data_IF_806809322059
#
_entry.id   IF_806809322059
#
_cell.length_a   1.000
_cell.length_b   1.000
_cell.length_c   1.000
_cell.angle_alpha   90.00
_cell.angle_beta   90.00
_cell.angle_gamma   90.00
#
_symmetry.space_group_name_H-M   'P 1'
#
loop_
_entity.id
_entity.type
_entity.pdbx_description
1 polymer ?
#
# COMPACT_ATOMS: atom_id res chain seq x y z
N UNK A 1 7.17 -10.08 37.29
CA UNK A 1 7.70 -10.83 37.89
C UNK A 1 8.77 -10.15 36.91
N UNK A 2 7.97 -9.91 35.47
CA UNK A 2 8.92 -9.04 33.98
C UNK A 2 9.37 -8.02 34.25
N UNK A 3 9.46 -7.00 34.82
CA UNK A 3 9.78 -6.07 34.95
C UNK A 3 10.97 -5.48 35.49
N UNK A 4 10.97 -6.28 36.56
CA UNK A 4 13.09 -6.50 37.02
C UNK A 4 13.55 -7.07 36.39
N UNK A 5 13.89 -7.63 35.37
CA UNK A 5 14.57 -8.46 34.68
C UNK A 5 14.64 -7.69 33.10
N UNK A 6 14.27 -6.25 33.15
CA UNK A 6 14.35 -5.27 31.99
C UNK A 6 15.57 -4.74 32.06
N UNK A 7 15.42 -4.34 33.51
CA UNK A 7 16.19 -3.38 34.62
C UNK A 7 17.57 -3.68 34.16
N UNK A 8 17.81 -5.09 34.80
CA UNK A 8 18.94 -5.66 35.06
C UNK A 8 19.79 -5.92 34.05
N UNK A 9 19.20 -5.79 32.65
CA UNK A 9 19.54 -6.45 31.08
C UNK A 9 20.57 -4.66 30.17
N UNK A 10 19.90 -3.77 30.51
CA UNK A 10 20.95 -2.79 29.96
C UNK A 10 21.92 -2.42 30.44
N UNK A 11 22.56 -2.81 31.13
CA UNK A 11 23.80 -3.09 31.95
C UNK A 11 25.24 -3.01 31.49
N UNK A 12 25.30 -3.74 29.30
CA UNK A 12 25.78 -3.74 28.75
C UNK A 12 26.24 -3.51 28.05
N UNK A 13 25.50 -2.54 27.54
CA UNK A 13 25.27 -1.21 27.00
C UNK A 13 25.68 -0.05 27.04
N UNK A 14 25.70 0.86 26.01
CA UNK A 14 26.34 3.12 26.79
C UNK A 14 24.97 3.08 28.09
N UNK A 15 25.84 3.59 28.42
CA UNK A 15 24.32 4.51 29.43
C UNK A 15 23.49 4.25 29.19
N UNK A 16 22.31 3.99 29.79
CA UNK A 16 20.74 4.38 29.51
C UNK A 16 20.71 5.77 30.24
N UNK A 17 20.03 6.65 29.85
CA UNK A 17 18.87 7.64 30.44
C UNK A 17 17.85 7.47 30.80
N UNK A 18 16.91 7.92 31.63
CA UNK A 18 15.47 7.78 32.25
C UNK A 18 14.72 9.23 32.46
N UNK A 19 14.07 9.65 31.37
CA UNK A 19 13.21 10.93 31.66
C UNK A 19 11.69 10.86 31.63
N UNK A 20 10.99 10.90 32.76
CA UNK A 20 9.22 10.76 32.42
C UNK A 20 8.99 11.91 31.66
N UNK A 21 8.34 12.25 30.63
CA UNK A 21 7.65 12.95 29.89
C UNK A 21 6.35 12.46 30.01
N UNK A 22 5.44 13.41 30.88
CA UNK A 22 4.05 13.38 31.16
C UNK A 22 3.81 11.66 31.47
N UNK A 23 2.93 11.06 30.69
CA UNK A 23 2.53 9.48 31.35
C UNK A 23 3.57 8.31 30.19
N UNK A 24 5.10 9.05 29.96
CA UNK A 24 5.77 8.12 29.19
C UNK A 24 7.08 8.38 29.95
N UNK A 25 8.08 7.03 30.15
CA UNK A 25 9.16 7.37 30.81
C UNK A 25 9.96 6.62 29.08
N UNK A 26 10.92 7.74 29.20
CA UNK A 26 11.76 7.32 27.71
C UNK A 26 12.90 7.03 28.47
N UNK A 27 13.63 5.46 27.59
CA UNK A 27 14.89 5.27 28.14
C UNK A 27 15.75 5.32 26.48
N UNK A 28 16.93 6.33 27.07
CA UNK A 28 17.69 5.91 25.52
C UNK A 28 19.38 6.36 26.02
N UNK A 29 20.05 6.43 25.10
CA UNK A 29 21.49 7.30 25.31
C UNK A 29 21.80 8.27 25.45
N UNK A 30 22.63 8.86 25.90
CA UNK A 30 22.26 9.99 26.05
C UNK A 30 22.56 10.99 25.11
N UNK A 31 22.59 10.81 23.94
CA UNK A 31 22.67 11.54 22.52
C UNK A 31 21.52 11.39 21.75
N UNK A 32 20.55 10.42 22.93
CA UNK A 32 19.22 9.99 21.51
C UNK A 32 18.12 10.46 22.37
N UNK A 33 18.38 10.65 24.06
CA UNK A 33 17.51 11.50 25.05
C UNK A 33 16.62 12.51 24.25
N UNK A 34 17.26 13.67 24.04
CA UNK A 34 16.34 14.63 23.47
C UNK A 34 15.30 14.30 22.47
N UNK A 35 15.47 13.49 21.45
CA UNK A 35 14.87 12.52 20.26
C UNK A 35 13.39 11.68 21.19
N UNK A 36 13.96 10.89 21.79
CA UNK A 36 13.11 10.52 22.77
C UNK A 36 11.94 11.33 23.93
N UNK A 37 12.49 12.09 24.22
CA UNK A 37 11.82 13.62 24.57
C UNK A 37 10.23 14.13 23.73
N UNK A 38 11.27 14.40 22.66
CA UNK A 38 10.33 14.49 22.02
C UNK A 38 8.75 13.89 21.10
N UNK A 39 9.98 12.65 21.31
CA UNK A 39 8.80 11.56 20.73
C UNK A 39 8.04 11.20 21.81
N UNK A 40 8.44 11.34 22.81
CA UNK A 40 6.65 11.38 24.27
C UNK A 40 6.04 12.46 24.18
N UNK A 41 6.49 13.90 24.37
CA UNK A 41 5.56 14.74 23.99
C UNK A 41 4.62 14.74 23.06
N UNK A 42 4.93 13.68 21.70
CA UNK A 42 3.77 13.75 20.80
C UNK A 42 2.82 12.44 21.49
N UNK A 43 3.67 11.56 21.80
CA UNK A 43 3.02 10.50 22.05
C UNK A 43 1.97 10.99 23.25
N UNK A 44 1.90 11.81 24.41
CA UNK A 44 1.32 12.25 24.97
C UNK A 44 -0.03 13.01 24.55
N UNK A 45 0.07 13.89 23.61
CA UNK A 45 -1.18 14.56 23.35
C UNK A 45 -1.66 13.76 21.92
N UNK A 46 -1.33 12.70 21.14
CA UNK A 46 -1.94 11.70 20.66
C UNK A 46 -3.31 11.05 21.69
N UNK A 47 -4.14 11.68 20.95
CA UNK A 47 -5.71 11.04 21.74
C UNK A 47 -7.01 10.52 21.41
N UNK A 48 -6.73 10.28 19.66
CA UNK A 48 -7.93 10.12 18.92
C UNK A 48 -7.47 9.03 17.86
N UNK A 49 -8.14 7.96 18.23
CA UNK A 49 -8.17 6.90 17.40
C UNK A 49 -9.18 6.08 16.58
N UNK A 50 -8.44 5.75 15.23
CA UNK A 50 -9.44 5.56 14.41
C UNK A 50 -10.64 4.24 14.94
N UNK A 51 -11.69 4.34 14.61
CA UNK A 51 -12.90 3.65 15.16
C UNK A 51 -12.68 3.03 16.73
N UNK A 52 -12.22 3.68 17.48
CA UNK A 52 -11.52 3.52 18.83
C UNK A 52 -12.14 5.03 19.73
N UNK A 53 -12.31 6.31 18.78
CA UNK A 53 -12.60 7.55 19.70
C UNK A 53 -11.46 8.00 20.10
N UNK A 54 -11.18 9.12 21.04
CA UNK A 54 -10.90 9.87 22.08
C UNK A 54 -10.42 8.37 23.16
N UNK A 55 -9.00 8.28 23.37
CA UNK A 55 -8.45 7.67 24.12
C UNK A 55 -7.11 7.85 25.26
N UNK A 56 -6.97 7.48 26.06
CA UNK A 56 -5.33 8.14 26.83
C UNK A 56 -4.59 6.53 26.30
N UNK A 57 -3.37 7.04 26.18
CA UNK A 57 -2.23 5.85 26.04
C UNK A 57 -2.57 5.22 27.55
N UNK A 58 -2.13 6.29 27.94
CA UNK A 58 -1.89 5.69 29.87
C UNK A 58 -0.43 6.02 29.87
N UNK A 59 0.27 5.19 31.06
CA UNK A 59 1.44 5.21 31.68
C UNK A 59 2.26 3.96 30.66
N UNK A 60 3.29 4.12 30.15
CA UNK A 60 4.15 3.11 29.17
C UNK A 60 5.57 3.83 29.10
N UNK A 61 6.38 2.65 28.65
CA UNK A 61 8.01 2.93 28.19
C UNK A 61 8.09 2.88 26.91
N UNK A 62 9.00 4.29 26.56
CA UNK A 62 9.80 4.54 25.30
C UNK A 62 11.39 3.81 25.81
N UNK A 63 11.81 2.97 24.74
CA UNK A 63 13.21 2.85 24.82
C UNK A 63 13.13 2.61 23.23
N UNK A 64 14.52 3.65 23.28
CA UNK A 64 15.36 3.53 21.64
C UNK A 64 16.27 3.53 21.86
N UNK A 65 16.57 2.54 20.51
CA UNK A 65 17.71 1.96 20.55
C UNK A 65 18.30 1.75 19.43
N UNK A 66 19.91 1.71 19.15
CA UNK A 66 20.50 2.36 17.97
C UNK A 66 20.18 2.17 16.62
N UNK A 67 19.83 -0.16 16.80
CA UNK A 67 20.15 -0.86 15.67
C UNK A 67 19.50 -2.07 16.17
N UNK A 68 19.25 -2.75 15.09
CA UNK A 68 18.80 -4.25 15.17
C UNK A 68 19.38 -5.51 16.38
N UNK A 69 20.71 -5.09 16.85
CA UNK A 69 21.45 -6.10 17.62
C UNK A 69 20.63 -5.48 19.06
N UNK A 70 20.63 -4.11 19.13
CA UNK A 70 20.26 -3.62 20.52
C UNK A 70 18.46 -4.29 20.60
N UNK A 71 18.56 -4.38 19.65
CA UNK A 71 17.08 -4.96 19.55
C UNK A 71 16.87 -6.01 19.84
N UNK A 72 17.25 -7.30 19.23
CA UNK A 72 17.78 -8.42 19.96
C UNK A 72 18.35 -8.94 21.04
N UNK A 73 19.15 -8.06 21.42
CA UNK A 73 19.98 -7.92 23.10
C UNK A 73 18.52 -7.98 24.04
N UNK A 74 18.06 -6.56 23.56
CA UNK A 74 16.89 -6.77 24.70
C UNK A 74 15.51 -7.47 24.64
N UNK A 75 15.08 -7.91 23.56
CA UNK A 75 14.44 -8.87 23.29
C UNK A 75 14.82 -10.43 23.36
N UNK A 76 15.77 -10.54 23.77
CA UNK A 76 16.50 -12.17 23.73
C UNK A 76 16.09 -12.80 22.26
N UNK A 77 16.55 -11.77 21.07
CA UNK A 77 16.29 -12.57 19.84
C UNK A 77 14.63 -13.08 19.49
N UNK A 78 13.63 -12.52 20.36
CA UNK A 78 12.75 -12.85 19.94
C UNK A 78 11.79 -11.83 19.20
N UNK A 79 12.68 -10.42 19.11
CA UNK A 79 11.93 -9.12 18.11
C UNK A 79 12.33 -9.57 16.84
N UNK A 80 11.33 -8.70 15.86
CA UNK A 80 11.20 -9.06 14.39
C UNK A 80 12.56 -8.41 14.04
N UNK A 81 13.62 -9.26 13.39
CA UNK A 81 15.20 -8.30 12.53
C UNK A 81 14.90 -7.77 12.06
N UNK A 82 13.46 -7.52 11.06
CA UNK A 82 13.32 -6.44 10.31
C UNK A 82 12.36 -4.87 10.75
N UNK A 83 11.61 -5.52 12.24
CA UNK A 83 10.44 -4.50 12.62
C UNK A 83 11.45 -3.32 12.77
N UNK A 84 11.28 -2.18 12.59
CA UNK A 84 11.57 -0.85 13.10
C UNK A 84 10.82 -0.44 14.27
N UNK A 85 10.08 -1.14 14.93
CA UNK A 85 9.31 -1.09 15.85
C UNK A 85 8.83 -2.13 16.61
N UNK A 86 8.94 -2.51 18.27
CA UNK A 86 7.89 -2.95 18.71
C UNK A 86 7.25 -2.88 20.06
N UNK A 87 6.28 -3.29 19.91
CA UNK A 87 5.30 -3.36 20.99
C UNK A 87 4.89 -4.24 21.87
N UNK A 88 5.45 -4.18 23.09
CA UNK A 88 5.33 -5.58 24.19
C UNK A 88 3.84 -4.85 25.21
N UNK A 89 2.69 -5.34 25.07
CA UNK A 89 1.20 -4.88 25.22
C UNK A 89 1.75 -5.02 26.76
N UNK A 90 1.71 -6.04 27.09
CA UNK A 90 1.72 -6.98 28.70
C UNK A 90 2.73 -5.89 29.66
N UNK A 91 3.84 -5.66 29.27
CA UNK A 91 4.44 -4.86 29.54
C UNK A 91 4.44 -3.50 29.57
N UNK A 92 3.61 -2.86 28.78
CA UNK A 92 3.53 -1.59 28.23
C UNK A 92 4.53 -0.64 28.02
N UNK A 93 5.23 -1.33 27.01
CA UNK A 93 6.37 -0.72 26.20
C UNK A 93 6.57 -1.10 24.86
N UNK A 94 7.27 0.25 24.13
CA UNK A 94 7.59 0.02 23.14
C UNK A 94 8.65 0.49 23.13
N UNK A 95 9.86 -0.32 22.12
CA UNK A 95 11.00 -0.52 21.60
C UNK A 95 11.14 0.39 20.15
N UNK A 96 11.80 1.09 19.96
CA UNK A 96 12.20 1.99 18.46
C UNK A 96 13.23 1.70 18.08
N UNK A 97 13.94 1.40 17.03
CA UNK A 97 14.62 1.08 16.16
C UNK A 97 15.72 2.82 15.27
N UNK A 98 16.27 3.14 15.92
CA UNK A 98 16.85 4.47 15.32
C UNK A 98 17.25 4.31 13.58
N UNK A 99 17.97 3.06 13.76
CA UNK A 99 18.44 3.10 12.11
C UNK A 99 17.47 2.11 11.02
N UNK A 100 15.80 2.62 11.64
CA UNK A 100 15.07 1.73 10.83
C UNK A 100 13.96 2.85 10.54
N UNK A 101 13.83 3.49 9.16
CA UNK A 101 12.48 3.48 9.33
C UNK A 101 12.67 5.07 9.65
N UNK A 102 10.78 6.11 9.83
CA UNK A 102 10.79 7.31 10.45
C UNK A 102 10.57 6.90 11.98
N UNK A 103 11.42 7.50 12.75
CA UNK A 103 10.77 6.83 14.16
C UNK A 103 9.64 7.44 14.42
N UNK A 104 9.05 8.43 14.78
CA UNK A 104 7.77 8.97 14.50
C UNK A 104 6.70 8.57 13.64
N UNK A 105 6.35 8.00 12.60
CA UNK A 105 5.33 7.25 12.29
C UNK A 105 5.77 5.89 12.98
N UNK A 106 6.65 5.35 12.84
CA UNK A 106 6.93 3.93 13.84
C UNK A 106 6.34 3.82 15.00
N UNK A 107 6.33 5.16 15.99
CA UNK A 107 6.17 5.18 17.48
C UNK A 107 4.80 5.27 16.89
N UNK A 108 3.91 6.15 15.95
CA UNK A 108 2.45 6.20 15.94
C UNK A 108 1.34 4.50 15.45
N UNK A 109 2.25 3.85 14.43
CA UNK A 109 1.84 2.34 14.72
C UNK A 109 2.29 1.69 16.07
N UNK A 110 3.11 1.63 16.47
CA UNK A 110 3.34 0.90 17.75
C UNK A 110 2.30 1.45 18.72
N UNK A 111 2.01 2.74 18.98
CA UNK A 111 1.28 3.70 19.74
C UNK A 111 -0.45 2.69 19.49
N UNK A 112 -0.58 2.63 18.21
CA UNK A 112 -1.57 2.20 17.63
C UNK A 112 -2.10 0.60 18.28
N UNK A 113 -1.13 -0.15 18.18
CA UNK A 113 -0.83 -1.68 19.12
C UNK A 113 -1.37 -1.39 20.49
N UNK A 114 -0.25 -0.70 20.98
CA UNK A 114 -1.05 -0.76 22.51
C UNK A 114 -1.97 0.07 23.15
N UNK A 115 -2.64 1.04 22.21
CA UNK A 115 -4.21 0.87 22.58
C UNK A 115 -4.98 0.23 22.03
N UNK A 116 -5.14 -0.84 20.66
CA UNK A 116 -5.32 -2.03 20.52
C UNK A 116 -5.36 -2.73 21.93
N UNK A 117 -4.43 -3.39 21.94
CA UNK A 117 -4.23 -4.33 22.72
C UNK A 117 -4.93 -4.19 24.65
N UNK A 118 -4.82 -2.76 24.98
CA UNK A 118 -5.74 -2.27 25.88
C UNK A 118 -6.70 -1.88 25.83
N UNK A 119 -7.64 -1.56 24.58
CA UNK A 119 -9.11 -1.63 24.48
C UNK A 119 -9.79 -3.21 24.34
N UNK A 120 -8.88 -4.23 24.13
CA UNK A 120 -9.50 -5.07 23.49
C UNK A 120 -9.08 -6.72 24.42
N UNK A 121 -10.00 -6.68 25.47
CA UNK A 121 -9.99 -7.99 26.44
C UNK A 121 -9.63 -9.63 25.60
N UNK A 122 -9.42 -9.61 24.23
CA UNK A 122 -10.16 -11.11 23.26
C UNK A 122 -8.78 -10.69 22.61
N UNK A 123 -8.65 -11.58 21.90
CA UNK A 123 -6.95 -11.79 20.86
C UNK A 123 -7.66 -11.60 19.06
N UNK A 124 -6.97 -10.75 18.49
CA UNK A 124 -7.15 -10.64 17.32
C UNK A 124 -6.52 -11.04 16.40
N UNK A 125 -6.73 -11.58 15.12
CA UNK A 125 -5.76 -11.86 13.80
C UNK A 125 -5.17 -10.87 13.80
N UNK A 126 -3.79 -11.59 13.41
CA UNK A 126 -2.36 -10.69 13.20
C UNK A 126 -2.69 -9.20 11.96
N UNK A 127 -3.42 -9.87 10.99
CA UNK A 127 -3.90 -8.96 9.97
C UNK A 127 -4.95 -7.91 10.45
N UNK A 128 -5.33 -8.16 11.22
CA UNK A 128 -6.34 -7.21 11.23
C UNK A 128 -5.47 -6.23 12.63
N UNK A 129 -4.67 -6.71 13.35
CA UNK A 129 -4.23 -6.01 14.37
C UNK A 129 -3.19 -5.00 13.57
N UNK A 130 -2.21 -5.64 12.58
CA UNK A 130 -1.33 -4.79 11.74
C UNK A 130 -1.90 -4.14 10.71
N UNK A 131 -2.90 -4.37 9.98
CA UNK A 131 -4.23 -3.58 9.60
C UNK A 131 -4.39 -2.07 10.62
N UNK A 132 -5.00 -2.63 11.53
CA UNK A 132 -5.28 -1.48 12.29
C UNK A 132 -4.26 -0.17 12.60
N UNK A 133 -2.69 -0.67 12.90
CA UNK A 133 -2.10 0.09 13.35
C UNK A 133 -1.87 0.69 12.05
N UNK A 134 -1.17 0.52 11.04
CA UNK A 134 -1.40 0.84 10.30
C UNK A 134 -2.34 2.00 9.17
N UNK A 135 -3.59 1.50 9.75
CA UNK A 135 -5.03 2.92 9.27
C UNK A 135 -4.97 3.49 10.53
N UNK A 136 -4.69 3.63 11.86
CA UNK A 136 -4.47 4.26 13.02
C UNK A 136 -3.29 5.69 12.93
N UNK A 137 -2.15 4.82 12.33
CA UNK A 137 -1.30 5.79 12.16
C UNK A 137 -1.02 6.66 11.52
N UNK A 138 -1.83 6.89 10.36
CA UNK A 138 -2.29 6.98 8.97
C UNK A 138 -1.05 7.02 7.91
N UNK A 139 -0.16 5.99 8.14
CA UNK A 139 0.13 5.22 7.32
C UNK A 139 -0.21 4.81 5.32
N UNK A 140 -1.61 4.81 5.70
CA UNK A 140 -2.45 4.43 4.78
C UNK A 140 -2.53 5.34 3.37
N UNK A 141 -1.65 5.86 2.39
CA UNK A 141 -1.39 6.74 1.55
C UNK A 141 -1.43 6.42 0.31
N UNK A 142 -1.57 7.16 -0.56
CA UNK A 142 -1.35 7.24 -1.91
C UNK A 142 0.05 6.26 -2.92
N UNK A 143 0.90 6.18 -1.71
CA UNK A 143 2.10 5.17 -2.13
C UNK A 143 2.05 3.55 -1.22
N UNK A 144 0.78 3.46 -0.81
CA UNK A 144 0.56 2.33 -0.28
C UNK A 144 -0.61 1.55 -1.68
N UNK A 145 -1.19 2.52 -1.84
CA UNK A 145 -2.67 1.80 -3.56
C UNK A 145 -1.50 1.71 -4.27
N UNK A 146 0.13 2.49 -4.95
CA UNK A 146 1.20 1.73 -5.80
C UNK A 146 1.38 0.32 -5.60
N UNK A 147 1.76 0.50 -4.18
CA UNK A 147 2.35 -1.03 -3.57
C UNK A 147 1.43 -2.30 -3.78
N UNK A 148 0.53 -1.93 -3.59
CA UNK A 148 -0.92 -2.63 -3.63
C UNK A 148 -1.41 -3.26 -5.17
N UNK A 149 -1.24 -2.26 -5.65
CA UNK A 149 -1.32 -2.25 -7.58
C UNK A 149 -0.06 -3.35 -8.23
N UNK A 150 0.93 -3.05 -7.21
CA UNK A 150 2.13 -4.31 -7.86
C UNK A 150 1.97 -5.33 -7.18
N UNK A 151 1.50 -5.91 -6.07
CA UNK A 151 0.79 -6.92 -5.77
C UNK A 151 -0.20 -7.54 -6.50
N UNK A 152 -1.22 -6.59 -7.05
CA UNK A 152 -2.15 -7.35 -7.45
C UNK A 152 -1.74 -8.15 -9.05
N UNK A 153 -0.80 -6.89 -9.17
CA UNK A 153 0.04 -7.61 -11.06
C UNK A 153 0.57 -8.47 -11.07
N UNK A 154 1.18 -9.31 -9.39
CA UNK A 154 1.62 -10.79 -9.76
C UNK A 154 0.79 -11.58 -9.29
N UNK A 155 -0.49 -11.04 -9.38
CA UNK A 155 -1.72 -12.35 -9.30
C UNK A 155 -1.77 -12.87 -8.26
N UNK A 156 -1.47 -12.22 -6.97
CA UNK A 156 -1.23 -12.94 -5.55
C UNK A 156 -1.75 -11.63 -4.37
N UNK A 157 -3.16 -12.04 -4.41
CA UNK A 157 -3.79 -11.26 -3.23
C UNK A 157 -3.85 -12.84 -2.33
N UNK A 158 -3.47 -12.94 -1.34
CA UNK A 158 -3.19 -13.90 -0.50
C UNK A 158 -4.76 -13.40 0.26
N UNK A 159 -5.32 -15.11 1.31
CA UNK A 159 -6.23 -15.23 1.95
C UNK A 159 -5.30 -14.43 3.17
N UNK A 160 -6.70 -13.94 4.04
CA UNK A 160 -6.50 -13.73 5.05
C UNK A 160 -5.53 -14.25 6.05
N UNK A 161 -5.79 -16.15 5.84
CA UNK A 161 -4.48 -16.43 6.75
C UNK A 161 -3.23 -16.64 6.36
N UNK A 162 -3.12 -16.35 5.25
CA UNK A 162 -2.24 -16.68 3.92
C UNK A 162 -1.29 -14.83 3.94
N UNK A 163 -2.22 -14.07 4.64
CA UNK A 163 -1.32 -12.77 5.16
C UNK A 163 -1.02 -12.81 6.44
N UNK A 164 -1.64 -13.22 7.56
CA UNK A 164 -0.93 -13.41 8.67
C UNK A 164 0.38 -14.45 8.63
N UNK A 165 0.82 -15.46 7.70
CA UNK A 165 1.73 -15.88 7.51
C UNK A 165 2.93 -15.14 7.37
N UNK A 166 2.68 -13.73 5.82
CA UNK A 166 3.22 -13.08 5.07
C UNK A 166 3.63 -11.89 5.98
N UNK A 167 2.87 -11.90 7.07
CA UNK A 167 3.26 -10.77 8.29
C UNK A 167 4.27 -11.42 9.40
N UNK A 168 4.12 -12.60 9.23
CA UNK A 168 5.59 -13.33 10.26
C UNK A 168 6.68 -13.66 9.81
N UNK A 169 6.66 -13.88 8.60
CA UNK A 169 7.96 -14.35 7.73
C UNK A 169 8.99 -14.04 6.80
N UNK A 170 8.61 -12.66 6.00
CA UNK A 170 9.13 -12.40 4.93
C UNK A 170 9.23 -11.20 5.08
N UNK A 171 10.68 -10.30 5.03
CA UNK A 171 11.11 -9.18 5.23
C UNK A 171 10.60 -8.45 3.49
N UNK A 172 10.69 -9.05 2.31
CA UNK A 172 10.75 -8.76 1.04
C UNK A 172 9.32 -8.73 0.92
N UNK A 173 8.51 -9.48 1.12
CA UNK A 173 6.93 -9.41 1.32
C UNK A 173 6.00 -8.70 1.85
N UNK A 174 6.75 -8.25 3.05
CA UNK A 174 6.04 -7.73 4.60
C UNK A 174 5.35 -6.21 4.50
N UNK A 175 5.71 -5.28 3.23
CA UNK A 175 5.15 -4.05 3.08
C UNK A 175 4.48 -3.74 2.40
N UNK A 176 3.74 -5.32 1.38
CA UNK A 176 2.71 -5.22 0.93
C UNK A 176 1.90 -6.22 2.01
N UNK A 177 2.29 -7.02 2.81
CA UNK A 177 1.30 -7.80 3.23
C UNK A 177 0.50 -6.79 4.66
N UNK A 178 1.38 -4.99 4.94
CA UNK A 178 1.18 -4.75 5.83
C UNK A 178 -0.19 -3.32 4.98
N UNK A 179 0.52 -3.00 3.72
CA UNK A 179 -0.61 -2.70 2.77
C UNK A 179 -2.10 -3.27 2.48
N UNK A 180 -2.04 -4.50 1.83
CA UNK A 180 -2.99 -5.63 1.99
C UNK A 180 -3.93 -5.62 3.42
N UNK A 181 -3.16 -5.31 4.75
CA UNK A 181 -4.26 -5.53 5.96
C UNK A 181 -4.95 -4.59 6.55
N UNK A 182 -4.05 -3.33 5.92
CA UNK A 182 -5.02 -1.63 5.61
C UNK A 182 -5.65 -1.69 5.02
N UNK A 183 -5.89 -2.30 4.02
CA UNK A 183 -7.46 -2.56 3.05
C UNK A 183 -8.06 -2.80 3.51
N UNK A 184 -7.91 -4.66 4.07
CA UNK A 184 -8.65 -5.53 4.64
C UNK A 184 -9.32 -4.60 5.39
N UNK A 185 -8.96 -4.01 6.65
CA UNK A 185 -9.51 -3.12 7.84
C UNK A 185 -10.24 -1.90 7.17
N UNK A 186 -9.73 -1.11 6.28
CA UNK A 186 -10.24 -0.04 5.41
C UNK A 186 -11.62 -1.02 4.92
N UNK A 187 -11.85 -1.90 4.38
CA UNK A 187 -12.90 -2.45 3.40
C UNK A 187 -13.96 -3.36 4.58
N UNK A 188 -13.64 -3.49 5.96
CA UNK A 188 -14.26 -3.69 7.04
C UNK A 188 -15.31 -2.26 7.67
N UNK A 189 -14.46 -1.35 7.80
CA UNK A 189 -15.07 0.05 7.97
C UNK A 189 -16.48 0.62 6.82
N UNK A 190 -15.99 0.16 5.42
CA UNK A 190 -16.71 0.34 4.23
C UNK A 190 -18.00 -0.46 4.25
N UNK A 191 -17.77 -1.83 5.05
CA UNK A 191 -18.92 -2.62 4.63
C UNK A 191 -20.09 -2.47 5.94
N UNK A 192 -19.53 -1.44 7.20
CA UNK A 192 -20.71 -1.56 7.75
C UNK A 192 -21.56 0.19 7.14
N UNK A 193 -22.90 0.40 7.40
CA UNK A 193 -23.38 1.25 6.60
C UNK A 193 -23.12 2.66 7.42
N UNK A 194 -22.80 2.39 8.85
CA UNK A 194 -22.04 4.12 9.09
C UNK A 194 -20.37 4.23 8.50
N UNK A 195 -20.07 3.44 7.46
CA UNK A 195 -18.71 3.26 7.34
C UNK A 195 -17.21 3.44 8.52
N UNK A 196 -17.65 2.98 9.23
CA UNK A 196 -16.87 3.26 10.70
C UNK A 196 -17.02 1.85 10.91
N UNK A 197 -15.63 1.57 11.56
CA UNK A 197 -15.12 0.46 12.25
C UNK A 197 -15.49 0.07 13.44
N UNK A 198 -15.99 1.56 14.03
CA UNK A 198 -16.52 1.57 15.58
C UNK A 198 -17.75 0.66 16.38
N UNK A 199 -18.36 -0.15 15.47
CA UNK A 199 -19.54 -1.12 15.57
C UNK A 199 -18.28 -2.50 16.22
N UNK A 200 -17.59 -2.82 15.27
CA UNK A 200 -17.09 -3.89 15.33
C UNK A 200 -16.06 -3.86 16.64
N UNK A 201 -15.12 -2.51 16.55
CA UNK A 201 -14.48 -2.59 18.10
C UNK A 201 -15.17 -2.45 19.06
N UNK A 202 -16.39 -1.48 18.99
CA UNK A 202 -17.44 -1.67 20.38
C UNK A 202 -17.55 -3.08 20.80
N UNK A 203 -18.26 -4.04 19.55
CA UNK A 203 -18.50 -5.29 20.40
C UNK A 203 -17.08 -6.13 20.76
N UNK A 204 -16.01 -5.84 20.09
CA UNK A 204 -14.76 -6.51 20.43
C UNK A 204 -14.41 -5.94 21.95
N UNK A 205 -14.42 -4.91 22.49
CA UNK A 205 -14.32 -4.20 23.52
C UNK A 205 -15.05 -4.99 24.97
N UNK A 206 -16.64 -5.20 24.32
CA UNK A 206 -17.13 -5.66 25.41
C UNK A 206 -17.12 -7.19 25.21
N UNK A 207 -15.70 -7.72 24.87
CA UNK A 207 -15.63 -9.73 24.82
C UNK A 207 -16.29 -10.17 24.33
N UNK A 208 -16.99 -10.05 22.61
CA UNK A 208 -17.00 -10.99 21.84
C UNK A 208 -16.31 -11.05 21.14
N UNK A 209 -16.10 -13.00 20.58
CA UNK A 209 -15.44 -13.63 19.75
C UNK A 209 -15.40 -12.60 18.92
N UNK A 210 -13.56 -12.69 17.98
CA UNK A 210 -14.21 -11.92 16.36
C UNK A 210 -14.74 -12.31 15.24
N UNK A 211 -14.90 -13.45 15.32
CA UNK A 211 -15.22 -14.10 14.30
C UNK A 211 -17.40 -13.70 14.49
N UNK A 212 -17.75 -13.54 15.20
CA UNK A 212 -18.57 -13.24 15.92
C UNK A 212 -19.01 -11.32 15.61
N UNK A 213 -17.99 -10.77 16.23
CA UNK A 213 -18.02 -9.53 15.89
C UNK A 213 -18.06 -9.03 15.06
N UNK A 214 -17.38 -9.52 13.67
CA UNK A 214 -16.99 -9.06 12.29
C UNK A 214 -18.40 -9.93 11.59
N UNK A 215 -19.31 -10.81 12.26
CA UNK A 215 -20.87 -11.14 11.43
C UNK A 215 -21.80 -10.28 11.99
N UNK A 216 -21.72 -9.57 13.12
CA UNK A 216 -22.30 -9.01 13.07
C UNK A 216 -22.50 -7.55 12.76
N UNK A 217 -21.11 -6.84 12.94
CA UNK A 217 -21.25 -5.67 12.09
C UNK A 217 -21.09 -5.57 10.92
N UNK A 218 -20.40 -6.50 9.39
CA UNK A 218 -20.32 -6.90 8.72
C UNK A 218 -21.89 -8.02 7.87
N UNK A 219 -22.73 -8.60 8.63
CA UNK A 219 -23.22 -9.74 7.64
C UNK A 219 -23.09 -11.05 7.64
N UNK A 220 -21.08 -10.58 7.20
CA UNK A 220 -20.32 -11.49 6.67
C UNK A 220 -20.17 -12.92 7.80
N UNK A 221 -19.52 -13.99 7.44
CA UNK A 221 -18.37 -14.99 8.28
C UNK A 221 -16.74 -14.38 7.53
N UNK A 222 -16.00 -14.80 8.42
CA UNK A 222 -14.82 -14.61 8.05
C UNK A 222 -14.03 -14.83 6.96
N UNK A 223 -14.82 -16.28 5.96
CA UNK A 223 -13.87 -16.67 4.87
C UNK A 223 -15.01 -16.22 4.05
N UNK A 224 -16.22 -16.02 3.84
CA UNK A 224 -16.96 -14.75 3.28
C UNK A 224 -16.72 -13.31 3.15
N UNK A 225 -16.18 -13.04 3.92
CA UNK A 225 -15.27 -11.51 3.91
C UNK A 225 -14.26 -11.53 3.21
N UNK A 226 -13.46 -13.09 3.34
CA UNK A 226 -12.34 -12.98 2.81
C UNK A 226 -12.10 -12.80 1.14
N UNK A 227 -13.35 -14.12 0.56
CA UNK A 227 -13.54 -13.71 -0.50
C UNK A 227 -14.04 -12.33 -1.60
N UNK A 228 -14.70 -11.91 -0.45
CA UNK A 228 -15.48 -10.52 -1.11
C UNK A 228 -14.48 -9.74 -1.24
N UNK A 229 -13.73 -9.52 -0.14
CA UNK A 229 -12.34 -8.35 -0.25
C UNK A 229 -11.04 -8.92 -0.78
N UNK A 230 -10.80 -9.90 -1.53
CA UNK A 230 -10.07 -10.16 -2.33
C UNK A 230 -10.37 -10.07 -3.61
N UNK A 231 -12.04 -9.81 -4.21
CA UNK A 231 -12.70 -10.33 -5.13
C UNK A 231 -12.28 -8.34 -5.38
N UNK A 232 -12.65 -7.58 -4.18
CA UNK A 232 -12.66 -6.19 -4.17
C UNK A 232 -11.20 -5.78 -4.74
N UNK A 233 -10.45 -6.08 -4.15
CA UNK A 233 -8.98 -5.74 -4.09
C UNK A 233 -8.73 -5.97 -5.44
N UNK A 234 -8.91 -7.18 -6.02
CA UNK A 234 -8.56 -7.66 -7.87
C UNK A 234 -9.16 -6.33 -8.54
N UNK A 235 -11.03 -6.17 -8.24
CA UNK A 235 -11.84 -5.56 -9.33
C UNK A 235 -11.02 -4.07 -8.76
N UNK A 236 -10.42 -3.57 -7.58
CA UNK A 236 -9.45 -2.02 -7.85
C UNK A 236 -8.52 -1.90 -8.24
N UNK A 237 -7.81 -2.93 -8.10
CA UNK A 237 -6.74 -2.64 -8.51
C UNK A 237 -5.74 -3.62 -9.68
N UNK A 238 -6.70 -4.40 -10.30
CA UNK A 238 -6.64 -5.29 -11.55
C UNK A 238 -6.69 -4.37 -13.22
N UNK A 239 -7.27 -3.23 -12.95
CA UNK A 239 -7.54 -2.08 -13.94
C UNK A 239 -6.59 -1.04 -14.56
N UNK A 240 -5.91 -1.07 -13.07
CA UNK A 240 -4.42 -0.23 -12.96
C UNK A 240 -3.53 -1.44 -13.89
N UNK A 241 -3.67 -2.33 -13.51
CA UNK A 241 -2.89 -3.81 -13.95
C UNK A 241 -2.73 -3.80 -15.52
N UNK A 242 -4.33 -3.96 -16.04
CA UNK A 242 -4.22 -3.98 -17.78
C UNK A 242 -3.78 -2.72 -18.35
N UNK A 243 -4.10 -1.27 -17.80
CA UNK A 243 -3.88 -0.22 -18.27
C UNK A 243 -1.90 -0.19 -17.98
N UNK A 244 -1.34 -0.88 -17.00
CA UNK A 244 0.07 -0.83 -17.11
C UNK A 244 0.79 -1.89 -17.52
N UNK A 245 0.37 -2.95 -17.91
CA UNK A 245 0.92 -4.11 -18.77
C UNK A 245 0.42 -4.22 -20.49
N UNK A 246 0.16 -2.93 -20.83
CA UNK A 246 0.06 -2.93 -22.60
C UNK A 246 -1.60 -2.23 -22.48
N UNK A 247 -2.32 -2.02 -21.72
CA UNK A 247 -3.79 -2.02 -22.08
C UNK A 247 -3.95 -0.49 -23.02
N UNK A 248 -3.05 0.09 -22.40
CA UNK A 248 -3.29 1.62 -23.20
C UNK A 248 -2.07 1.40 -24.64
N UNK A 249 -1.68 0.40 -24.49
CA UNK A 249 -0.63 0.60 -26.27
C UNK A 249 -1.76 -0.35 -27.28
N UNK A 250 -2.28 -0.97 -26.13
CA UNK A 250 -3.22 -1.71 -27.15
C UNK A 250 -4.26 -0.85 -27.71
N UNK A 251 -5.08 0.03 -26.79
CA UNK A 251 -5.94 0.99 -27.35
C UNK A 251 -5.11 2.07 -28.08
N UNK A 252 -4.25 2.72 -28.16
CA UNK A 252 -3.24 3.55 -28.95
C UNK A 252 -3.13 2.59 -30.86
N UNK A 253 -2.99 1.68 -30.49
CA UNK A 253 -2.47 0.89 -31.70
C UNK A 253 -4.06 0.33 -32.36
N UNK A 254 -5.23 0.08 -31.65
CA UNK A 254 -6.58 -0.27 -32.39
C UNK A 254 -7.01 1.58 -32.76
N UNK A 255 -6.84 2.61 -32.32
CA UNK A 255 -6.94 4.03 -32.69
C UNK A 255 -5.79 4.03 -33.80
N UNK A 256 -4.62 3.65 -33.65
CA UNK A 256 -3.44 3.79 -34.99
C UNK A 256 -4.67 3.49 -36.07
N UNK A 257 -5.16 2.26 -35.90
CA UNK A 257 -5.73 1.15 -37.36
C UNK A 257 -6.52 1.51 -37.18
N UNK A 258 -7.67 2.54 -36.58
CA UNK A 258 -8.92 3.21 -36.81
C UNK A 258 -8.84 4.29 -37.42
N UNK A 259 -7.83 5.03 -37.14
CA UNK A 259 -7.28 6.69 -37.74
C UNK A 259 -6.63 6.10 -39.32
N UNK A 260 -5.94 5.28 -39.43
CA UNK A 260 -5.37 4.25 -40.77
C UNK A 260 -6.15 4.04 -41.79
N UNK A 261 -7.27 3.20 -41.35
CA UNK A 261 -8.35 3.02 -42.11
C UNK A 261 -9.63 3.73 -42.56
N UNK A 262 -9.90 4.93 -41.44
CA UNK A 262 -9.82 6.11 -42.06
C UNK A 262 -9.91 6.88 -42.98
N UNK A 263 -8.66 7.06 -42.96
CA UNK A 263 -7.89 8.00 -43.75
C UNK A 263 -7.85 7.58 -45.33
N UNK A 264 -7.35 5.82 -45.18
CA UNK A 264 -7.23 5.13 -46.41
C UNK A 264 -9.19 5.46 -47.07
N UNK A 265 -10.02 5.33 -46.45
CA UNK A 265 -10.89 5.48 -47.13
C UNK A 265 -11.81 6.60 -47.53
N UNK A 266 -10.93 7.77 -47.12
CA UNK A 266 -11.11 9.30 -47.46
C UNK A 266 -9.80 9.35 -48.56
N UNK A 267 -9.04 8.69 -48.57
CA UNK A 267 -8.00 8.85 -49.77
C UNK A 267 -8.68 7.95 -50.89
N UNK A 268 -9.34 6.78 -50.67
CA UNK A 268 -10.03 6.49 -51.90
C UNK A 268 -11.22 6.74 -52.72
N UNK A 269 -11.68 8.02 -51.69
CA UNK A 269 -12.90 8.78 -52.30
C UNK A 269 -12.13 9.87 -52.81
N UNK A 270 -11.46 10.12 -52.24
CA UNK A 270 -10.80 11.43 -53.33
C UNK A 270 -10.07 10.95 -54.73
N UNK A 271 -9.36 9.88 -54.53
CA UNK A 271 -9.05 9.11 -55.99
C UNK A 271 -9.77 9.14 -56.61
N UNK A 272 -10.94 8.23 -56.54
CA UNK A 272 -12.31 7.93 -57.38
C UNK A 272 -12.95 9.64 -57.94
N UNK A 273 -12.87 10.37 -56.91
CA UNK A 273 -13.59 11.86 -57.59
C UNK A 273 -12.80 12.72 -58.14
N UNK A 274 -11.03 12.10 -58.37
CA UNK A 274 -10.06 12.61 -59.12
C UNK A 274 -10.59 11.77 -60.60
N UNK A 275 -10.56 10.82 -60.47
CA UNK A 275 -10.84 10.30 -61.96
C UNK A 275 -11.80 9.96 -62.41
N UNK A 276 -13.40 10.78 -62.03
CA UNK A 276 -14.57 11.30 -62.59
C UNK A 276 -15.04 12.23 -63.37
N UNK A 277 -13.25 12.85 -63.72
CA UNK A 277 -13.28 14.41 -64.19
C UNK A 277 -12.10 14.40 -65.11
N UNK A 278 -11.47 13.34 -65.13
CA UNK A 278 -10.43 13.42 -66.48
C UNK A 278 -10.77 12.16 -67.68
N UNK A 279 -11.30 12.66 -68.23
CA UNK A 279 -11.15 12.74 -69.90
C UNK A 279 -10.02 12.28 -70.67
N UNK A 280 -9.04 11.51 -70.84
CA UNK A 280 -8.07 11.25 -71.48
C UNK A 280 -8.20 11.79 -73.08
N UNK A 281 -7.57 13.17 -73.75
CA UNK A 281 -8.72 13.52 -75.09
C UNK A 281 -8.13 12.18 -76.37
N UNK A 282 -8.66 11.72 -76.61
CA UNK A 282 -8.58 10.67 -77.64
C UNK A 282 -7.30 11.30 -78.69
N UNK A 283 -6.18 11.17 -78.90
CA UNK A 283 -5.34 12.14 -79.47
C UNK A 283 -5.55 10.74 -81.22
N UNK A 284 -6.46 11.56 -81.77
CA UNK A 284 -6.62 11.33 -83.11
C UNK A 284 -5.22 11.10 -84.36
N UNK A 285 -5.34 9.82 -83.71
CA UNK A 285 -4.12 9.24 -85.40
C UNK A 285 -4.26 9.48 -86.43
N UNK A 286 -4.89 10.56 -87.13
CA UNK A 286 -5.73 10.20 -88.44
C UNK A 286 -4.37 11.44 -89.09
N UNK A 287 -3.75 12.01 -88.18
CA UNK A 287 -2.93 13.00 -89.17
C UNK A 287 -1.76 13.38 -89.23
N UNK A 288 -1.25 12.01 -89.08
CA UNK A 288 0.56 11.86 -89.25
C UNK A 288 0.56 10.70 -90.70
N UNK A 289 0.20 11.15 -91.39
CA UNK A 289 0.42 11.01 -93.16
C UNK A 289 0.62 12.31 -93.62
N UNK A 290 1.35 12.39 -94.25
CA UNK A 290 1.73 13.88 -95.36
C UNK A 290 2.95 14.42 -94.67
N UNK A 291 4.27 14.27 -94.30
CA UNK A 291 5.00 15.34 -94.28
C UNK A 291 6.70 14.12 -95.12
N UNK A 292 6.35 14.75 -96.18
CA UNK A 292 7.46 13.76 -97.19
C UNK A 292 8.73 13.81 -96.26
N UNK A 293 9.73 12.77 -96.22
CA UNK A 293 11.27 13.23 -96.21
C UNK A 293 12.03 13.39 -97.56
N UNK A 294 12.55 14.52 -97.29
CA UNK A 294 14.00 15.02 -98.13
C UNK A 294 15.30 14.96 -97.45
N UNK A 295 15.82 13.97 -98.57
CA UNK A 295 17.12 13.86 -97.20
C UNK A 295 18.13 14.37 -97.82
N UNK A 296 18.98 15.42 -97.49
CA UNK A 296 20.00 16.30 -97.78
C UNK A 296 21.45 15.32 -98.12
N UNK A 297 22.06 14.95 -99.03
CA UNK A 297 23.66 14.23 -98.45
C UNK A 297 24.42 15.28 -98.34
N UNK A 298 25.75 14.40 -97.94
CA UNK A 298 27.09 15.02 -97.43
C UNK A 298 27.76 15.44 -98.29
N UNK A 299 28.66 16.43 -97.82
CA UNK A 299 29.42 16.73 -99.18
C UNK A 299 30.78 17.01 -97.84
N UNK A 300 31.89 16.45 -98.29
CA UNK A 300 33.02 16.38 -98.04
C UNK A 300 33.21 17.30 -96.85
#
# INVERSE_FOLDING_TARGET
MWGLLLAAQLSLGPPVEEVQVGNVLVQASAEHLALGIGLAERADQTRVWYGLGRRETGPFRLVLVPDVAALQRITRGRGPAWGAGLTLPSARTIILRLDAGDPEATLRHELAHLILASALPGRVPLWFAEGYAVVAAGEWGRLEALRLNLAVVRGRVPTLDGLDAALRDDPTTIRVAYALAGDAVMSLARRHPTGSLEPLLTALESGVPFDEALRASTGLTVDRFDEAWRKDVRRRYGVIVWLSAGGIWGLVVVWLVLARSIRRRADSRRRAALDEGWEIPEVDAGSARHAGVTSPTPRA
#
